data_IF_954029025031
#
_entry.id   IF_954029025031
#
_cell.length_a   1.000
_cell.length_b   1.000
_cell.length_c   1.000
_cell.angle_alpha   90.00
_cell.angle_beta   90.00
_cell.angle_gamma   90.00
#
_symmetry.space_group_name_H-M   'P 1'
#
loop_
_entity.id
_entity.type
_entity.pdbx_description
1 polymer ?
#
# COMPACT_ATOMS: atom_id res chain seq x y z
N UNK A 1 6.79 13.52 -5.25
CA UNK A 1 6.57 12.96 -4.45
C UNK A 1 5.05 12.48 -4.45
N UNK A 2 4.38 11.52 -4.14
CA UNK A 2 3.59 10.75 -4.38
C UNK A 2 2.82 11.25 -3.43
N UNK A 3 1.57 11.44 -3.37
CA UNK A 3 0.23 11.84 -2.38
C UNK A 3 -0.69 10.24 -2.73
N UNK A 4 -0.72 9.73 -1.28
CA UNK A 4 -1.94 8.36 -1.13
C UNK A 4 -3.26 8.66 -1.04
N UNK A 5 -4.17 8.14 -1.45
CA UNK A 5 -5.62 8.45 -0.64
C UNK A 5 -5.45 7.87 0.23
N UNK A 6 -6.52 8.20 1.03
CA UNK A 6 -6.79 7.89 2.82
C UNK A 6 -7.52 6.65 2.28
N UNK A 7 -6.82 6.06 2.63
CA UNK A 7 -7.51 3.98 2.80
C UNK A 7 -7.44 3.52 4.10
N UNK A 8 -8.08 2.51 4.22
CA UNK A 8 -7.96 1.41 5.64
C UNK A 8 -7.79 -0.27 5.12
N UNK A 9 -6.53 -0.38 5.91
CA UNK A 9 -6.56 -1.99 5.56
C UNK A 9 -7.18 -2.64 6.52
N UNK A 10 -8.08 -3.55 6.14
CA UNK A 10 -8.70 -4.57 6.62
C UNK A 10 -8.27 -5.99 6.92
N UNK A 11 -7.52 -6.59 7.69
CA UNK A 11 -7.12 -8.06 7.66
C UNK A 11 -8.41 -8.58 8.11
N UNK A 12 -8.58 -9.75 7.28
CA UNK A 12 -9.77 -10.75 7.37
C UNK A 12 -9.00 -11.89 7.81
N UNK A 13 -9.86 -12.56 8.82
CA UNK A 13 -9.31 -13.59 9.17
C UNK A 13 -8.78 -15.08 8.36
N UNK A 14 -9.40 -14.38 7.09
CA UNK A 14 -8.50 -15.38 6.19
C UNK A 14 -7.60 -14.80 5.26
N UNK A 15 -6.89 -15.51 4.41
CA UNK A 15 -5.32 -15.35 3.73
C UNK A 15 -4.81 -14.07 3.03
N UNK A 16 -6.15 -13.50 3.24
CA UNK A 16 -6.35 -11.75 2.28
C UNK A 16 -6.63 -10.77 2.75
N UNK A 17 -5.98 -9.56 2.48
CA UNK A 17 -6.25 -8.15 3.12
C UNK A 17 -6.85 -7.58 2.73
N UNK A 18 -7.98 -6.84 2.83
CA UNK A 18 -8.79 -5.84 1.74
C UNK A 18 -8.33 -4.17 2.19
N UNK A 19 -8.11 -3.83 1.16
CA UNK A 19 -7.69 -2.34 1.23
C UNK A 19 -9.18 -1.48 0.64
N UNK A 20 -10.04 -1.00 1.90
CA UNK A 20 -10.95 -0.15 1.38
C UNK A 20 -10.64 1.73 1.59
N UNK A 21 -10.61 2.35 0.48
CA UNK A 21 -10.77 3.55 0.33
C UNK A 21 -12.34 3.73 0.57
N UNK A 22 -12.43 5.48 0.33
CA UNK A 22 -13.76 5.97 -0.04
C UNK A 22 -14.45 5.60 -1.16
N UNK A 23 -14.36 5.05 -1.99
CA UNK A 23 -14.77 4.85 -3.22
C UNK A 23 -14.69 3.72 -3.97
N UNK A 24 -13.80 2.35 -3.16
CA UNK A 24 -13.79 1.15 -3.74
C UNK A 24 -13.22 0.17 -2.18
N UNK A 25 -13.28 -1.11 -2.36
CA UNK A 25 -12.85 -2.33 -1.81
C UNK A 25 -12.17 -3.33 -2.86
N UNK A 26 -10.85 -3.27 -2.69
CA UNK A 26 -10.01 -4.01 -3.59
C UNK A 26 -8.99 -5.09 -2.70
N UNK A 27 -9.25 -6.24 -3.03
CA UNK A 27 -8.56 -7.31 -2.15
C UNK A 27 -6.94 -7.10 -2.70
N UNK A 28 -6.00 -7.57 -1.48
CA UNK A 28 -4.55 -7.02 -1.60
C UNK A 28 -3.98 -8.52 -1.84
N UNK A 29 -3.46 -9.31 -2.72
CA UNK A 29 -2.82 -10.35 -2.73
C UNK A 29 -1.35 -10.01 -2.02
N UNK A 30 -1.11 -11.17 -0.96
CA UNK A 30 -0.17 -11.51 -0.01
C UNK A 30 0.37 -10.80 1.12
N UNK A 31 0.73 -11.06 1.92
CA UNK A 31 1.22 -10.19 3.40
C UNK A 31 1.93 -9.29 3.29
N UNK A 32 2.92 -9.47 2.40
CA UNK A 32 4.24 -8.55 2.06
C UNK A 32 3.74 -7.08 1.43
N UNK A 33 2.28 -7.67 0.63
CA UNK A 33 1.74 -5.84 0.55
C UNK A 33 0.84 -4.78 1.26
N UNK A 34 0.55 -6.04 2.10
CA UNK A 34 -0.36 -5.58 2.99
C UNK A 34 0.90 -5.14 4.36
N UNK A 35 1.85 -5.25 4.32
CA UNK A 35 2.75 -4.68 5.27
C UNK A 35 3.26 -3.30 4.72
N UNK A 36 3.62 -3.28 3.59
CA UNK A 36 4.08 -2.32 2.84
C UNK A 36 3.14 -1.11 2.97
N UNK A 37 1.70 -1.59 2.37
CA UNK A 37 0.18 -0.48 2.50
C UNK A 37 0.37 -0.14 4.41
N UNK A 38 0.41 -0.87 5.25
CA UNK A 38 0.36 -0.43 6.80
C UNK A 38 1.11 0.26 7.10
N UNK A 39 2.60 0.32 6.79
CA UNK A 39 3.80 1.46 6.95
C UNK A 39 2.80 2.36 6.39
N UNK A 40 2.94 2.48 5.05
CA UNK A 40 2.16 3.68 4.21
C UNK A 40 0.98 4.20 4.94
N UNK A 41 0.48 3.72 5.45
CA UNK A 41 -0.69 4.60 6.30
C UNK A 41 0.07 5.30 7.90
N UNK A 42 1.36 4.96 7.89
CA UNK A 42 2.11 5.67 9.02
C UNK A 42 2.68 6.97 8.69
N UNK A 43 2.51 7.22 7.78
CA UNK A 43 3.42 8.01 7.41
C UNK A 43 2.45 9.17 7.27
N UNK A 44 3.20 10.40 7.90
CA UNK A 44 2.32 11.93 7.77
C UNK A 44 1.72 12.61 6.52
N UNK A 45 0.54 12.58 6.89
CA UNK A 45 -0.24 13.31 5.17
C UNK A 45 -0.76 12.28 4.22
N UNK A 46 -0.38 11.03 4.36
CA UNK A 46 -0.13 9.94 3.57
C UNK A 46 0.51 10.45 2.29
N UNK A 47 1.86 10.80 2.15
CA UNK A 47 2.72 11.36 1.56
C UNK A 47 3.84 10.42 2.14
N UNK A 48 4.11 10.23 0.66
CA UNK A 48 5.51 9.68 0.30
C UNK A 48 6.65 9.69 -0.58
N UNK A 49 7.50 10.00 -0.19
CA UNK A 49 9.00 10.35 -1.38
C UNK A 49 9.25 8.96 -2.32
N UNK A 50 9.63 9.31 -3.41
CA UNK A 50 10.11 8.04 -3.95
C UNK A 50 11.09 7.35 -3.33
N UNK A 51 12.29 8.30 -2.43
CA UNK A 51 13.11 7.44 -1.84
C UNK A 51 12.56 6.47 -0.64
N UNK A 52 11.55 7.10 0.01
CA UNK A 52 10.77 6.59 1.33
C UNK A 52 10.05 4.98 0.26
N UNK A 53 9.58 5.03 -1.12
CA UNK A 53 8.68 4.09 -1.29
C UNK A 53 9.77 2.97 -1.85
N UNK A 54 10.79 3.31 -2.47
CA UNK A 54 12.30 2.46 -2.64
C UNK A 54 12.57 1.37 -1.34
N UNK A 55 12.86 2.83 -0.24
CA UNK A 55 13.19 2.06 0.70
C UNK A 55 12.20 1.11 1.92
N UNK A 56 11.01 1.12 1.47
CA UNK A 56 9.48 -0.21 1.45
C UNK A 56 9.86 -0.97 0.62
N UNK A 57 10.04 -1.10 -0.53
CA UNK A 57 10.64 -2.18 -1.31
C UNK A 57 10.97 -2.97 -1.28
N UNK A 58 12.44 -2.48 -0.69
CA UNK A 58 14.22 -3.07 -0.85
C UNK A 58 13.12 -3.68 0.81
N UNK A 59 12.83 -3.46 1.94
CA UNK A 59 12.88 -4.28 2.94
C UNK A 59 12.13 -5.00 3.47
N UNK A 60 10.86 -5.27 2.03
CA UNK A 60 9.70 -5.91 2.26
C UNK A 60 10.22 -7.31 0.71
N UNK A 61 11.33 -6.79 0.48
CA UNK A 61 12.08 -7.57 -1.24
C UNK A 61 10.84 -7.55 -2.14
N UNK A 62 10.03 -6.34 -2.57
CA UNK A 62 8.74 -6.29 -3.54
C UNK A 62 9.53 -5.94 -4.36
N UNK A 63 8.99 -5.68 -5.71
CA UNK A 63 9.79 -5.52 -7.25
C UNK A 63 8.73 -3.71 -6.80
N UNK A 64 9.71 -2.42 -7.27
CA UNK A 64 9.27 -0.97 -7.28
C UNK A 64 8.40 -0.86 -8.14
N UNK A 65 8.31 -1.65 -9.02
CA UNK A 65 7.83 -1.29 -10.31
C UNK A 65 5.96 -1.89 -9.91
N UNK A 66 6.29 -3.15 -9.45
CA UNK A 66 5.19 -3.91 -8.68
C UNK A 66 4.21 -2.99 -7.93
N UNK A 67 4.73 -2.43 -6.73
CA UNK A 67 4.15 -1.67 -5.79
C UNK A 67 4.13 -0.08 -6.25
N UNK A 68 4.16 0.31 -7.51
CA UNK A 68 4.00 1.41 -7.74
C UNK A 68 2.46 1.53 -8.81
N UNK A 69 2.30 0.24 -9.38
CA UNK A 69 1.73 -0.21 -10.16
C UNK A 69 0.27 -0.20 -9.19
N UNK A 70 0.17 -0.86 -8.11
CA UNK A 70 -0.86 -1.17 -7.12
C UNK A 70 -1.30 -0.07 -6.78
N UNK A 71 -0.16 0.77 -6.23
CA UNK A 71 -0.37 2.14 -5.92
C UNK A 71 -1.06 3.16 -6.32
N UNK A 72 -0.89 3.26 -7.78
CA UNK A 72 -1.69 3.84 -8.52
C UNK A 72 -3.02 3.10 -9.27
N UNK A 73 -3.11 1.70 -9.63
CA UNK A 73 -4.25 1.31 -9.49
C UNK A 73 -5.18 1.10 -8.46
N UNK A 74 -5.01 0.77 -6.97
CA UNK A 74 -5.45 0.96 -6.07
C UNK A 74 -5.93 2.41 -5.39
N UNK A 75 -4.66 3.07 -5.16
CA UNK A 75 -5.37 4.75 -4.20
C UNK A 75 -4.94 5.63 -5.01
N UNK A 76 -5.09 5.36 -6.45
CA UNK A 76 -4.61 7.10 -6.68
C UNK A 76 -6.32 7.28 -7.51
#
# INVERSE_FOLDING_TARGET
MYTIRRYQLITARTDHDFLITTTMGAKIPGKKLSHILAALNEFKHYECSEAQLNHLAEQHEVELLALKTVLIEKLQ
#
